data_IF_449079148144
#
_entry.id   IF_449079148144
#
_cell.length_a   1.000
_cell.length_b   1.000
_cell.length_c   1.000
_cell.angle_alpha   90.00
_cell.angle_beta   90.00
_cell.angle_gamma   90.00
#
_symmetry.space_group_name_H-M   'P 1'
#
loop_
_entity.id
_entity.type
_entity.pdbx_description
1 polymer ?
#
# COMPACT_ATOMS: atom_id res chain seq x y z
N UNK A 1 4.94 -4.06 -22.16
CA UNK A 1 4.87 -2.08 -21.96
C UNK A 1 4.81 -1.65 -20.30
N UNK A 2 5.49 -1.19 -19.41
CA UNK A 2 5.54 -1.23 -18.14
C UNK A 2 4.24 -0.08 -17.90
N UNK A 3 4.28 -0.14 -16.42
CA UNK A 3 2.83 1.15 -16.24
C UNK A 3 3.43 2.50 -16.46
N UNK A 4 4.71 2.48 -16.19
CA UNK A 4 5.20 3.72 -15.72
C UNK A 4 4.99 3.92 -17.42
N UNK A 5 5.05 3.71 -18.40
CA UNK A 5 5.45 4.16 -19.80
C UNK A 5 4.37 4.58 -20.36
N UNK A 6 3.26 3.87 -20.12
CA UNK A 6 1.82 4.41 -20.34
C UNK A 6 1.35 5.50 -19.73
N UNK A 7 1.68 5.66 -18.13
CA UNK A 7 1.51 7.83 -17.72
C UNK A 7 1.44 8.33 -18.31
N UNK A 8 3.31 7.95 -18.90
CA UNK A 8 3.78 8.87 -19.68
C UNK A 8 3.36 9.31 -20.79
N UNK A 9 2.76 8.06 -21.62
CA UNK A 9 2.12 8.30 -22.65
C UNK A 9 0.52 8.82 -22.14
N UNK A 10 -0.11 8.50 -21.18
CA UNK A 10 -1.12 9.05 -20.61
C UNK A 10 -0.81 11.17 -20.56
N UNK A 11 0.11 11.05 -20.24
CA UNK A 11 0.71 12.52 -19.71
C UNK A 11 0.88 13.79 -21.06
N UNK A 12 1.36 12.77 -22.00
CA UNK A 12 1.61 13.68 -23.42
C UNK A 12 0.07 13.60 -24.20
N UNK A 13 -0.71 13.08 -24.33
CA UNK A 13 -1.83 12.91 -24.84
C UNK A 13 -2.43 14.15 -24.17
N UNK A 14 -2.56 14.42 -22.89
CA UNK A 14 -3.46 15.35 -22.38
C UNK A 14 -2.96 16.61 -22.69
N UNK A 15 -1.38 16.79 -22.40
CA UNK A 15 -0.92 18.14 -23.06
C UNK A 15 -1.38 18.05 -24.39
N UNK A 16 -1.74 17.43 -25.75
CA UNK A 16 -2.22 17.12 -26.74
C UNK A 16 -3.28 17.83 -27.42
N UNK A 17 -4.06 18.02 -25.37
CA UNK A 17 -5.57 18.38 -25.89
C UNK A 17 -6.71 16.94 -25.72
N UNK A 18 -5.96 16.01 -25.97
CA UNK A 18 -6.58 14.85 -26.44
C UNK A 18 -8.14 15.04 -25.26
N UNK A 19 -9.80 14.50 -25.45
CA UNK A 19 -10.21 13.69 -24.72
C UNK A 19 -9.36 12.28 -24.05
N UNK A 20 -10.01 12.19 -22.99
CA UNK A 20 -9.62 10.73 -22.29
C UNK A 20 -10.10 9.18 -23.58
N UNK A 21 -11.08 9.49 -24.21
CA UNK A 21 -11.68 8.39 -25.48
C UNK A 21 -10.32 8.46 -26.59
N UNK A 22 -9.93 9.15 -26.50
CA UNK A 22 -9.17 9.47 -27.79
C UNK A 22 -7.51 9.19 -27.47
N UNK A 23 -6.76 9.33 -26.57
CA UNK A 23 -6.35 8.77 -25.48
C UNK A 23 -6.34 7.45 -25.53
N UNK A 24 -7.44 6.78 -25.05
CA UNK A 24 -7.30 5.32 -25.05
C UNK A 24 -7.06 4.81 -26.43
N UNK A 25 -7.89 5.44 -27.42
CA UNK A 25 -8.03 4.72 -29.09
C UNK A 25 -6.23 4.81 -29.07
N UNK A 26 -5.66 6.01 -29.00
CA UNK A 26 -4.26 6.53 -29.71
C UNK A 26 -3.43 5.32 -29.32
N UNK A 27 -3.36 5.41 -27.42
CA UNK A 27 -2.40 4.55 -27.31
C UNK A 27 -2.38 2.75 -27.43
N UNK A 28 -4.04 2.66 -27.57
CA UNK A 28 -4.25 1.39 -28.02
C UNK A 28 -3.82 0.79 -29.40
N UNK A 29 -4.17 1.42 -30.28
CA UNK A 29 -3.66 1.96 -31.71
C UNK A 29 -2.68 1.19 -32.26
N UNK A 30 -1.32 1.73 -31.49
CA UNK A 30 0.00 1.81 -31.21
C UNK A 30 0.57 0.61 -30.63
N UNK A 31 -0.23 0.49 -29.67
CA UNK A 31 1.00 -0.62 -28.71
C UNK A 31 -0.28 -1.77 -28.43
N UNK A 32 -1.37 -1.80 -28.75
CA UNK A 32 -2.29 -3.48 -28.85
C UNK A 32 -3.43 -2.78 -27.89
N UNK A 33 -4.60 -3.32 -28.37
CA UNK A 33 -5.80 -3.57 -27.92
C UNK A 33 -5.49 -3.73 -26.23
N UNK A 34 -6.42 -2.93 -25.60
CA UNK A 34 -6.44 -3.12 -23.60
C UNK A 34 -5.06 -2.78 -22.68
N UNK A 35 -4.33 -2.10 -23.84
CA UNK A 35 -2.85 -1.15 -22.71
C UNK A 35 -3.48 -0.04 -21.92
N UNK A 36 -4.20 0.77 -22.45
CA UNK A 36 -5.38 1.18 -21.65
C UNK A 36 -6.78 1.35 -21.62
N UNK A 37 -6.89 1.44 -20.59
CA UNK A 37 -8.51 1.74 -20.31
C UNK A 37 -9.10 3.03 -20.27
N UNK A 38 -10.28 3.31 -20.31
CA UNK A 38 -10.96 4.72 -20.07
C UNK A 38 -11.25 4.57 -18.78
N UNK A 39 -11.09 3.86 -17.69
CA UNK A 39 -11.41 4.79 -16.53
C UNK A 39 -9.82 4.70 -15.70
N UNK A 40 -8.84 3.80 -16.28
CA UNK A 40 -6.91 4.17 -15.73
C UNK A 40 -6.88 5.38 -16.50
N UNK A 41 -7.02 5.51 -17.71
CA UNK A 41 -7.21 7.47 -18.47
C UNK A 41 -7.60 8.45 -17.89
N UNK A 42 -8.99 8.13 -17.55
CA UNK A 42 -9.93 9.31 -17.05
C UNK A 42 -9.23 9.59 -15.24
N UNK A 43 -8.68 8.59 -14.70
CA UNK A 43 -8.50 8.71 -13.48
C UNK A 43 -7.15 9.79 -13.95
N UNK A 44 -6.24 9.25 -14.60
CA UNK A 44 -5.29 10.01 -14.69
C UNK A 44 -5.29 11.63 -15.34
N UNK A 45 -6.10 11.63 -16.12
CA UNK A 45 -6.54 13.09 -16.91
C UNK A 45 -7.26 14.12 -15.50
N UNK A 46 -8.24 13.85 -14.56
CA UNK A 46 -8.47 13.85 -13.59
C UNK A 46 -7.02 14.43 -12.37
N UNK A 47 -6.27 13.96 -12.59
CA UNK A 47 -5.40 14.12 -11.84
C UNK A 47 -4.30 15.41 -12.23
N UNK A 48 -4.16 15.34 -14.10
CA UNK A 48 -3.79 16.33 -14.51
C UNK A 48 -4.15 17.41 -14.56
N UNK A 49 -5.78 17.13 -14.92
CA UNK A 49 -6.69 19.28 -14.72
C UNK A 49 -6.66 19.47 -13.14
N UNK A 50 -6.50 18.67 -12.36
CA UNK A 50 -5.81 19.35 -10.89
C UNK A 50 -4.46 19.79 -10.52
N UNK A 51 -3.53 20.21 -11.62
CA UNK A 51 -1.88 20.21 -11.88
C UNK A 51 -1.05 19.57 -11.35
N UNK A 52 -1.61 18.00 -10.65
CA UNK A 52 -0.82 17.42 -10.82
C UNK A 52 -0.32 15.80 -11.68
N UNK A 53 1.27 16.55 -12.09
CA UNK A 53 1.61 15.62 -12.76
C UNK A 53 2.53 14.88 -12.59
N UNK A 54 2.90 14.14 -11.39
CA UNK A 54 3.29 12.91 -10.72
C UNK A 54 3.08 11.52 -11.15
N UNK A 55 3.69 10.83 -12.15
CA UNK A 55 4.08 9.52 -12.49
C UNK A 55 4.23 8.68 -11.65
N UNK A 56 4.64 8.86 -10.39
CA UNK A 56 5.08 8.27 -9.03
C UNK A 56 4.10 7.14 -8.83
N UNK A 57 4.12 5.67 -8.51
CA UNK A 57 3.28 5.66 -7.81
C UNK A 57 3.50 6.19 -6.08
N UNK A 58 1.97 6.78 -6.11
CA UNK A 58 2.22 6.89 -4.52
C UNK A 58 2.63 5.82 -3.49
N UNK A 59 3.01 5.61 -2.20
CA UNK A 59 3.13 4.95 -1.29
C UNK A 59 1.69 4.47 -0.77
N UNK A 60 1.17 3.22 -1.35
CA UNK A 60 -0.20 2.70 -1.01
C UNK A 60 0.12 2.66 0.13
N UNK A 61 -0.81 3.35 1.21
CA UNK A 61 -0.55 3.70 2.46
C UNK A 61 -1.07 2.16 2.84
N UNK A 62 -0.38 1.26 3.84
CA UNK A 62 -0.73 0.10 4.88
C UNK A 62 -1.66 0.26 5.44
N UNK A 63 -2.71 -0.62 5.60
CA UNK A 63 -4.03 0.25 6.57
C UNK A 63 -3.00 0.09 8.34
N UNK A 64 -3.47 1.10 8.78
CA UNK A 64 -3.20 1.09 10.07
C UNK A 64 -3.54 -0.13 10.94
N UNK A 65 -2.46 -0.83 11.22
CA UNK A 65 -2.79 -1.80 12.03
C UNK A 65 -3.40 -1.18 13.76
N UNK A 66 -4.44 -2.58 13.55
CA UNK A 66 -5.27 -2.08 14.74
C UNK A 66 -4.95 -2.38 16.28
N UNK A 67 -3.73 -2.83 16.02
CA UNK A 67 -2.80 -3.38 17.47
C UNK A 67 -1.56 -2.88 17.43
N UNK A 68 -1.34 -1.53 18.48
CA UNK A 68 -0.28 -1.26 18.76
C UNK A 68 0.82 -2.55 19.81
N UNK A 69 2.22 -2.22 18.83
CA UNK A 69 2.99 -2.88 19.54
C UNK A 69 3.63 -2.98 20.82
N UNK A 70 3.67 -1.45 20.71
CA UNK A 70 4.00 -0.98 22.32
C UNK A 70 3.29 -1.49 23.43
N UNK A 71 1.72 -1.22 23.47
CA UNK A 71 0.96 -1.81 24.53
C UNK A 71 0.52 -3.16 24.21
N UNK A 72 1.19 -4.26 23.01
CA UNK A 72 0.80 -4.89 23.43
C UNK A 72 1.99 -6.20 24.27
N UNK A 73 3.34 -5.53 23.95
CA UNK A 73 4.62 -5.84 25.07
C UNK A 73 4.25 -5.58 26.36
N UNK A 74 4.01 -3.85 26.21
CA UNK A 74 3.37 -3.76 28.10
C UNK A 74 2.36 -4.96 28.86
N UNK A 75 1.13 -5.00 27.99
CA UNK A 75 0.35 -6.04 28.21
C UNK A 75 1.35 -7.27 28.94
N UNK A 76 1.92 -7.94 28.02
CA UNK A 76 2.70 -9.60 27.71
C UNK A 76 3.62 -8.95 29.06
N UNK A 77 4.06 -7.95 29.23
CA UNK A 77 5.22 -7.78 30.29
C UNK A 77 4.40 -7.54 31.98
N UNK A 78 3.18 -7.45 31.68
CA UNK A 78 2.44 -6.88 33.18
C UNK A 78 1.29 -8.57 33.24
N UNK A 79 1.30 -9.39 32.42
CA UNK A 79 1.23 -10.52 32.63
C UNK A 79 1.55 -11.30 31.31
N UNK A 80 2.74 -12.14 31.66
CA UNK A 80 2.76 -13.22 30.99
C UNK A 80 2.06 -14.40 30.81
N UNK A 81 0.99 -14.41 31.39
CA UNK A 81 0.10 -15.81 31.43
C UNK A 81 -0.91 -15.67 30.39
N UNK A 82 -0.97 -14.56 29.72
CA UNK A 82 -2.59 -14.37 28.79
C UNK A 82 -1.80 -14.95 27.36
N UNK A 83 -3.35 -15.73 26.93
CA UNK A 83 -2.83 -16.44 25.94
C UNK A 83 -3.45 -15.80 24.62
N UNK A 84 -3.18 -15.86 23.47
CA UNK A 84 -3.44 -15.47 22.47
C UNK A 84 -4.69 -15.12 21.79
N UNK A 85 -5.27 -16.01 22.59
CA UNK A 85 -7.08 -15.83 22.17
C UNK A 85 -7.76 -15.02 23.30
N UNK A 86 -7.05 -14.32 24.71
CA UNK A 86 -7.94 -13.75 25.46
C UNK A 86 -7.30 -12.37 24.94
N UNK A 87 -6.03 -12.20 24.10
CA UNK A 87 -5.47 -11.05 23.76
C UNK A 87 -6.52 -10.48 22.35
N UNK A 88 -6.56 -11.92 21.70
CA UNK A 88 -7.33 -11.34 20.49
C UNK A 88 -9.44 -10.91 20.71
N UNK A 89 -9.46 -11.47 22.20
CA UNK A 89 -10.79 -10.68 22.17
C UNK A 89 -10.57 -9.26 22.77
N UNK A 90 -9.34 -9.35 23.87
CA UNK A 90 -9.49 -8.02 24.02
C UNK A 90 -8.89 -6.96 23.39
N UNK A 91 -8.36 -6.88 22.10
CA UNK A 91 -8.02 -6.49 20.88
C UNK A 91 -9.24 -6.09 19.89
N UNK A 92 -9.78 -6.83 19.86
CA UNK A 92 -10.79 -7.59 18.95
C UNK A 92 -10.71 -7.69 17.37
N UNK A 93 -9.51 -8.52 17.51
CA UNK A 93 -8.65 -8.87 16.36
C UNK A 93 -8.86 -10.24 16.27
N UNK A 94 -8.07 -10.94 14.98
CA UNK A 94 -8.09 -12.02 14.87
C UNK A 94 -7.16 -12.64 15.94
N UNK A 95 -6.93 -13.83 15.99
CA UNK A 95 -6.01 -14.52 17.28
C UNK A 95 -4.61 -14.70 16.10
N UNK A 96 -4.77 -14.75 14.75
CA UNK A 96 -3.77 -14.69 14.05
C UNK A 96 -2.54 -13.03 13.86
N UNK A 97 -3.57 -12.10 13.77
CA UNK A 97 -3.02 -10.85 13.98
C UNK A 97 -2.18 -10.77 15.54
N UNK A 98 -3.08 -11.35 16.31
CA UNK A 98 -1.94 -11.54 17.73
C UNK A 98 -0.79 -12.03 17.73
N UNK A 99 -0.59 -13.00 16.87
CA UNK A 99 0.32 -14.38 17.01
C UNK A 99 1.49 -13.39 16.14
N UNK A 100 1.19 -12.53 14.89
CA UNK A 100 1.95 -12.53 14.04
C UNK A 100 2.52 -10.94 14.44
N UNK A 101 2.11 -9.94 15.51
CA UNK A 101 2.30 -8.96 16.53
C UNK A 101 3.18 -9.55 17.25
N UNK A 102 3.41 -10.40 18.20
CA UNK A 102 3.70 -11.04 19.33
C UNK A 102 5.26 -11.98 18.88
N UNK A 103 5.24 -12.14 17.72
CA UNK A 103 6.61 -13.04 16.83
C UNK A 103 7.20 -11.64 16.25
N UNK A 104 6.75 -10.65 16.22
CA UNK A 104 7.33 -9.37 15.67
C UNK A 104 8.13 -8.70 17.10
N UNK A 105 7.20 -8.29 17.61
CA UNK A 105 7.83 -8.24 19.38
C UNK A 105 9.16 -8.81 20.02
N UNK A 106 8.97 -10.54 19.65
CA UNK A 106 10.28 -11.60 20.46
C UNK A 106 11.35 -11.51 19.24
N UNK A 107 11.13 -10.93 18.15
CA UNK A 107 12.43 -10.37 17.13
C UNK A 107 12.93 -9.28 17.36
N UNK A 108 12.47 -8.05 17.52
CA UNK A 108 13.32 -7.11 18.18
C UNK A 108 13.44 -7.41 19.15
N UNK A 109 13.28 -7.91 20.41
CA UNK A 109 13.61 -8.53 22.05
C UNK A 109 15.52 -9.45 21.32
N UNK A 110 15.59 -10.29 20.65
CA UNK A 110 16.17 -11.05 20.09
C UNK A 110 17.43 -9.83 19.22
N UNK A 111 16.62 -9.03 18.96
CA UNK A 111 18.36 -8.02 17.74
C UNK A 111 18.79 -7.20 18.77
N UNK A 112 18.55 -7.15 20.35
CA UNK A 112 18.51 -6.03 21.07
C UNK A 112 20.00 -6.48 22.09
N UNK A 113 20.16 -7.97 22.39
CA UNK A 113 21.11 -8.63 22.79
C UNK A 113 22.07 -8.63 22.33
N UNK A 114 23.21 -7.63 22.26
CA UNK A 114 24.35 -7.76 21.45
C UNK A 114 25.06 -8.51 22.69
N UNK A 115 25.56 -9.01 22.55
CA UNK A 115 26.40 -10.02 23.57
C UNK A 115 27.65 -9.21 23.93
N UNK A 116 27.73 -8.23 25.38
CA UNK A 116 28.96 -7.97 26.04
C UNK A 116 29.16 -9.43 26.46
N UNK A 117 30.88 -9.66 26.18
CA UNK A 117 31.58 -10.48 26.50
C UNK A 117 32.87 -11.03 25.77
#
# INVERSE_FOLDING_TARGET
MEISEIRVLMKYEFHRGATARQAVANINSVFGIQVATNATVARWFKKFRSGDFDLSNEPRGRPRDKVDNDVLKATEEANSSQSARELSLMYNVSKQTILTHLAKIGNVKKAGQVDTV
#
